data_IF_718049991485
#
_entry.id   IF_718049991485
#
_cell.length_a   1.000
_cell.length_b   1.000
_cell.length_c   1.000
_cell.angle_alpha   90.00
_cell.angle_beta   90.00
_cell.angle_gamma   90.00
#
_symmetry.space_group_name_H-M   'P 1'
#
loop_
_entity.id
_entity.type
_entity.pdbx_description
1 polymer ?
#
# COMPACT_ATOMS: atom_id res chain seq x y z
N UNK A 1 -21.88 20.08 2.90
CA UNK A 1 -21.18 19.06 1.96
C UNK A 1 -19.65 19.99 2.20
N UNK A 2 -19.45 20.62 1.39
CA UNK A 2 -18.37 21.24 1.06
C UNK A 2 -17.32 21.70 1.79
N UNK A 3 -17.60 22.36 3.45
CA UNK A 3 -16.95 22.46 4.27
C UNK A 3 -16.00 20.94 4.99
N UNK A 4 -16.72 20.21 4.94
CA UNK A 4 -16.70 18.66 5.16
C UNK A 4 -15.18 18.42 3.95
N UNK A 5 -15.29 18.55 2.62
CA UNK A 5 -14.86 18.03 1.79
C UNK A 5 -13.85 18.59 1.79
N UNK A 6 -13.45 19.83 2.14
CA UNK A 6 -12.48 20.81 2.43
C UNK A 6 -11.55 20.54 3.41
N UNK A 7 -11.85 19.96 4.68
CA UNK A 7 -11.39 19.87 6.07
C UNK A 7 -10.67 18.79 5.87
N UNK A 8 -11.57 17.76 5.39
CA UNK A 8 -10.61 16.27 5.07
C UNK A 8 -9.84 16.28 3.75
N UNK A 9 -10.16 17.30 2.77
CA UNK A 9 -9.05 16.55 1.58
C UNK A 9 -8.13 17.63 1.48
N UNK A 10 -8.55 19.25 2.08
CA UNK A 10 -7.27 20.40 1.92
C UNK A 10 -6.50 20.54 3.17
N UNK A 11 -7.60 20.76 5.04
CA UNK A 11 -6.71 21.14 5.54
C UNK A 11 -5.88 19.45 6.24
N UNK A 12 -6.38 18.00 6.35
CA UNK A 12 -5.43 17.08 6.39
C UNK A 12 -5.65 16.15 5.59
N UNK A 13 -4.65 16.79 4.47
CA UNK A 13 -4.81 16.26 3.33
C UNK A 13 -4.20 14.17 3.07
N UNK A 14 -3.16 14.00 4.33
CA UNK A 14 -3.67 12.72 4.36
C UNK A 14 -4.75 11.44 5.53
N UNK A 15 -4.58 12.36 6.44
CA UNK A 15 -4.98 11.69 7.45
C UNK A 15 -6.58 11.76 7.23
N UNK A 16 -7.24 13.00 6.73
CA UNK A 16 -8.93 12.91 6.24
C UNK A 16 -8.79 11.50 5.54
N UNK A 17 -8.27 11.52 4.19
CA UNK A 17 -8.91 10.31 3.20
C UNK A 17 -8.45 8.59 4.06
N UNK A 18 -7.41 8.85 4.99
CA UNK A 18 -7.22 7.92 5.94
C UNK A 18 -8.34 7.32 6.80
N UNK A 19 -8.70 8.21 7.49
CA UNK A 19 -10.13 8.00 8.58
C UNK A 19 -11.07 7.43 7.94
N UNK A 20 -11.33 8.29 6.46
CA UNK A 20 -12.76 7.82 6.00
C UNK A 20 -12.85 6.48 5.31
N UNK A 21 -11.05 5.99 4.71
CA UNK A 21 -11.12 4.88 4.51
C UNK A 21 -11.27 3.87 5.55
N UNK A 22 -10.43 4.22 6.81
CA UNK A 22 -10.63 2.98 7.67
C UNK A 22 -12.20 2.77 8.05
N UNK A 23 -12.98 4.26 8.14
CA UNK A 23 -14.49 4.19 8.93
C UNK A 23 -15.35 3.58 7.54
N UNK A 24 -14.77 3.47 6.37
CA UNK A 24 -15.48 2.86 5.30
C UNK A 24 -15.49 1.36 4.90
N UNK A 25 -14.16 1.11 5.35
CA UNK A 25 -13.76 -0.51 5.26
C UNK A 25 -14.27 -1.14 6.52
N UNK A 26 -14.01 -0.22 8.15
CA UNK A 26 -14.35 -1.00 8.84
C UNK A 26 -15.43 -2.33 8.82
N UNK A 27 -16.57 -2.15 8.12
CA UNK A 27 -17.41 -3.19 8.40
C UNK A 27 -17.07 -4.87 7.42
N UNK A 28 -15.92 -4.53 6.53
CA UNK A 28 -15.71 -5.55 5.85
C UNK A 28 -14.64 -5.95 6.55
N UNK A 29 -13.78 -5.15 7.50
CA UNK A 29 -12.96 -5.52 8.66
C UNK A 29 -13.02 -7.15 9.34
N UNK A 30 -14.07 -6.01 10.08
CA UNK A 30 -14.70 -6.75 11.03
C UNK A 30 -15.38 -8.30 10.60
N UNK A 31 -15.78 -8.07 9.32
CA UNK A 31 -16.36 -9.25 8.79
C UNK A 31 -15.74 -10.21 7.91
N UNK A 32 -14.29 -10.15 7.34
CA UNK A 32 -12.94 -10.55 7.54
C UNK A 32 -12.15 -11.57 8.63
N UNK A 33 -12.48 -11.08 9.06
CA UNK A 33 -11.44 -11.40 10.53
C UNK A 33 -11.57 -12.87 10.32
N UNK A 34 -10.15 -14.00 10.65
CA UNK A 34 -9.04 -13.02 10.93
C UNK A 34 -8.66 -12.99 9.76
N UNK A 35 -8.93 -13.22 8.50
CA UNK A 35 -8.78 -12.35 7.02
C UNK A 35 -9.41 -13.62 6.08
N UNK A 36 -9.00 -13.15 4.44
CA UNK A 36 -10.16 -13.29 3.35
C UNK A 36 -8.89 -14.62 2.95
N UNK A 37 -9.08 -15.92 3.73
CA UNK A 37 -7.81 -16.97 3.36
C UNK A 37 -8.05 -17.90 1.84
N UNK A 38 -6.29 -17.41 1.31
CA UNK A 38 -6.26 -17.93 0.05
C UNK A 38 -5.47 -19.08 0.14
N UNK A 39 -5.52 -20.21 -0.95
CA UNK A 39 -4.56 -21.59 -1.34
C UNK A 39 -2.86 -20.99 -1.35
N UNK A 40 -2.86 -20.01 -1.63
CA UNK A 40 -1.16 -19.71 -1.85
C UNK A 40 -1.04 -19.05 -0.31
N UNK A 41 -1.88 -18.62 0.74
CA UNK A 41 -1.61 -18.11 2.10
C UNK A 41 -1.23 -19.68 3.01
N UNK A 42 -2.21 -20.48 2.61
CA UNK A 42 -1.69 -21.70 3.23
C UNK A 42 -0.46 -21.91 2.83
N UNK A 43 0.02 -22.89 1.67
CA UNK A 43 0.82 -23.14 1.09
C UNK A 43 2.46 -22.15 1.61
N UNK A 44 2.47 -21.00 1.78
CA UNK A 44 3.63 -19.83 1.84
C UNK A 44 3.94 -20.23 4.09
N UNK A 45 2.38 -20.51 4.82
CA UNK A 45 2.37 -20.44 6.57
C UNK A 45 2.68 -22.04 6.14
N UNK A 46 2.46 -23.10 5.42
CA UNK A 46 3.21 -24.46 5.63
C UNK A 46 4.57 -24.19 5.61
N UNK A 47 4.99 -23.66 4.39
CA UNK A 47 6.76 -23.70 4.32
C UNK A 47 7.62 -22.89 5.01
N UNK A 48 6.83 -22.04 6.01
CA UNK A 48 7.74 -21.12 6.82
C UNK A 48 7.86 -22.27 8.37
N UNK A 49 7.05 -23.38 8.59
CA UNK A 49 6.56 -24.00 9.60
C UNK A 49 7.37 -25.30 8.98
N UNK A 50 7.83 -25.54 8.21
CA UNK A 50 8.62 -26.61 6.98
C UNK A 50 7.61 -27.65 7.24
N UNK A 51 6.30 -27.47 7.14
CA UNK A 51 5.31 -28.55 6.57
C UNK A 51 5.16 -28.82 5.65
N UNK A 52 4.73 -30.06 5.30
CA UNK A 52 4.41 -30.31 3.61
C UNK A 52 3.71 -29.95 3.12
N UNK A 53 4.00 -29.02 1.85
CA UNK A 53 2.82 -28.61 0.78
C UNK A 53 3.25 -28.96 -0.86
N UNK A 54 2.35 -28.94 -1.35
CA UNK A 54 2.61 -29.14 -2.77
C UNK A 54 3.60 -28.20 -3.80
N UNK A 55 3.98 -26.72 -2.86
CA UNK A 55 5.40 -26.15 -3.54
C UNK A 55 6.20 -26.61 -3.41
N UNK A 56 6.88 -27.24 -2.34
CA UNK A 56 8.00 -27.88 -2.01
C UNK A 56 7.99 -29.37 -1.87
N UNK A 57 7.16 -29.43 -1.87
CA UNK A 57 7.38 -31.34 -1.75
C UNK A 57 7.99 -32.04 -2.96
N UNK A 58 7.98 -31.74 -3.99
CA UNK A 58 8.82 -32.25 -5.68
C UNK A 58 10.33 -31.60 -5.32
N UNK A 59 10.67 -30.32 -4.58
CA UNK A 59 12.19 -30.03 -4.65
C UNK A 59 12.71 -30.86 -3.72
N UNK A 60 11.71 -31.34 -2.38
CA UNK A 60 12.60 -31.87 -1.60
C UNK A 60 12.96 -33.63 -1.83
N UNK A 61 12.47 -34.08 -2.87
CA UNK A 61 12.81 -34.98 -3.36
C UNK A 61 14.23 -35.12 -4.27
N UNK A 62 14.55 -34.01 -4.74
CA UNK A 62 16.26 -33.51 -5.23
C UNK A 62 16.88 -32.71 -3.88
N UNK A 63 16.08 -32.20 -3.37
CA UNK A 63 17.42 -31.73 -1.79
C UNK A 63 16.48 -31.65 -0.79
N UNK A 64 16.46 -32.33 0.59
CA UNK A 64 15.51 -32.51 1.89
C UNK A 64 15.81 -31.51 2.13
N UNK A 65 16.91 -30.54 2.21
CA UNK A 65 17.11 -29.43 3.24
C UNK A 65 16.51 -27.91 2.35
N UNK A 66 15.88 -28.12 1.30
CA UNK A 66 15.07 -26.91 0.68
C UNK A 66 13.97 -26.47 1.97
N UNK A 67 14.31 -25.65 2.78
CA UNK A 67 12.88 -24.69 3.20
C UNK A 67 11.59 -23.96 2.89
N UNK A 68 12.69 -22.87 2.11
CA UNK A 68 11.96 -22.05 1.48
C UNK A 68 12.04 -22.46 -0.42
N UNK A 69 11.31 -21.90 -1.01
CA UNK A 69 11.44 -22.01 -2.52
C UNK A 69 11.05 -20.61 -3.23
N UNK A 70 11.64 -20.31 -3.81
CA UNK A 70 10.64 -19.29 -4.85
C UNK A 70 9.69 -19.12 -5.25
N UNK A 71 8.45 -20.18 -5.64
CA UNK A 71 7.72 -20.03 -6.16
C UNK A 71 6.50 -18.94 -5.35
N UNK A 72 6.70 -18.50 -4.12
CA UNK A 72 6.04 -17.65 -3.28
C UNK A 72 7.20 -16.39 -2.86
N UNK A 73 6.90 -15.04 -2.99
CA UNK A 73 8.32 -14.07 -2.91
C UNK A 73 8.47 -14.33 -1.10
N UNK A 74 9.94 -14.88 -1.11
CA UNK A 74 10.35 -15.09 0.48
C UNK A 74 10.14 -14.01 1.58
N UNK A 75 10.34 -13.02 1.27
CA UNK A 75 9.75 -11.81 1.62
C UNK A 75 8.32 -11.77 2.61
N UNK A 76 7.21 -12.16 1.32
CA UNK A 76 5.77 -12.06 1.91
C UNK A 76 6.09 -13.37 2.82
N UNK A 77 6.09 -14.37 2.98
CA UNK A 77 6.37 -15.71 3.18
C UNK A 77 6.98 -15.22 4.95
N UNK A 78 8.05 -14.37 5.17
CA UNK A 78 8.71 -14.10 6.26
C UNK A 78 7.86 -13.32 6.77
N UNK A 79 6.82 -12.67 6.41
CA UNK A 79 6.18 -11.55 7.32
C UNK A 79 4.96 -12.10 8.07
N UNK A 80 4.23 -13.07 6.94
CA UNK A 80 3.19 -13.57 7.22
C UNK A 80 3.33 -15.12 8.18
N UNK A 81 4.31 -15.59 8.22
CA UNK A 81 5.01 -16.95 9.10
C UNK A 81 5.40 -16.41 10.16
N UNK A 82 6.15 -15.48 10.66
CA UNK A 82 6.38 -14.32 11.62
C UNK A 82 5.22 -13.94 12.29
N UNK A 83 4.09 -13.45 11.67
CA UNK A 83 2.96 -13.07 12.68
C UNK A 83 2.11 -14.30 13.12
N UNK A 84 1.87 -15.36 12.58
CA UNK A 84 1.52 -16.69 12.74
C UNK A 84 2.52 -17.03 13.65
N UNK A 85 3.42 -17.26 13.52
CA UNK A 85 4.54 -17.65 15.20
C UNK A 85 4.53 -16.37 16.16
N UNK A 86 4.13 -15.67 16.17
CA UNK A 86 3.87 -14.20 16.91
C UNK A 86 2.43 -14.85 17.91
N UNK A 87 1.73 -14.87 16.83
CA UNK A 87 0.11 -14.95 17.69
C UNK A 87 0.07 -16.64 18.37
N UNK A 88 0.86 -17.75 17.82
CA UNK A 88 1.53 -18.71 18.49
C UNK A 88 1.54 -19.03 19.77
N UNK A 89 2.67 -17.84 19.75
CA UNK A 89 3.81 -17.63 21.18
C UNK A 89 3.01 -17.07 22.00
N UNK A 90 2.36 -15.93 21.48
CA UNK A 90 1.69 -14.76 22.64
C UNK A 90 0.41 -15.62 22.92
N UNK A 91 -0.27 -15.79 21.93
CA UNK A 91 -1.90 -16.05 22.39
C UNK A 91 -1.89 -17.76 21.88
N UNK A 92 -0.80 -18.36 22.01
CA UNK A 92 -1.59 -19.81 21.54
C UNK A 92 -2.29 -19.77 20.34
N UNK A 93 -2.57 -19.26 19.48
CA UNK A 93 -3.84 -18.97 18.31
C UNK A 93 -3.07 -18.68 16.78
N UNK A 94 -3.06 -19.51 15.79
CA UNK A 94 -2.54 -19.19 14.40
C UNK A 94 -3.50 -18.17 14.14
N UNK A 95 -5.18 -18.15 14.57
CA UNK A 95 -5.59 -17.00 13.61
C UNK A 95 -5.59 -15.66 14.89
N UNK A 96 -4.85 -15.36 15.75
CA UNK A 96 -4.30 -14.66 16.18
C UNK A 96 -3.04 -13.79 15.77
N UNK A 97 -2.55 -14.51 15.28
CA UNK A 97 -1.50 -14.01 14.00
C UNK A 97 -1.70 -13.75 13.08
N UNK A 98 -3.08 -14.00 12.19
CA UNK A 98 -3.54 -14.00 11.11
C UNK A 98 -4.35 -12.32 11.23
N UNK A 99 -4.79 -12.06 12.13
CA UNK A 99 -5.45 -11.29 12.46
C UNK A 99 -4.38 -9.89 12.59
N UNK A 100 -3.39 -10.07 13.22
CA UNK A 100 -2.19 -9.01 13.25
C UNK A 100 -2.21 -8.53 11.99
N UNK A 101 -1.55 -9.55 11.03
CA UNK A 101 -0.87 -9.14 9.56
C UNK A 101 -2.44 -8.84 8.79
N UNK A 102 -3.18 -9.21 9.20
CA UNK A 102 -4.57 -8.78 8.01
C UNK A 102 -4.93 -6.77 8.32
N UNK A 103 -5.05 -7.06 10.06
CA UNK A 103 -5.00 -5.82 10.71
C UNK A 103 -4.15 -4.50 10.18
N UNK A 104 -2.69 -5.29 10.27
CA UNK A 104 -1.36 -4.52 9.52
C UNK A 104 -1.68 -3.98 8.29
N UNK A 105 -2.03 -5.20 6.73
CA UNK A 105 -2.19 -5.01 5.83
C UNK A 105 -2.96 -4.24 5.57
N UNK A 106 -4.04 -3.71 6.30
CA UNK A 106 -5.73 -3.06 6.07
C UNK A 106 -4.97 -1.82 6.29
N UNK A 107 -4.05 -1.36 7.59
CA UNK A 107 -3.54 -0.23 7.66
C UNK A 107 -2.87 0.07 6.69
N UNK A 108 -1.53 -0.56 6.25
CA UNK A 108 -1.18 -0.31 5.18
C UNK A 108 -1.81 -0.10 3.59
N UNK A 109 -2.33 -0.75 3.43
CA UNK A 109 -3.10 -0.47 2.19
C UNK A 109 -4.31 0.93 2.25
N UNK A 110 -4.94 1.07 3.01
CA UNK A 110 -5.80 2.76 3.59
C UNK A 110 -4.32 3.46 3.58
N UNK A 111 -3.66 3.72 3.82
CA UNK A 111 -2.49 4.56 4.26
C UNK A 111 -1.97 4.94 2.73
N UNK A 112 -1.78 3.99 1.89
CA UNK A 112 -0.58 3.96 0.83
C UNK A 112 -2.00 4.58 -0.51
N UNK A 113 -3.44 4.65 -0.35
CA UNK A 113 -4.57 4.93 -1.00
C UNK A 113 -4.73 6.41 -0.36
N UNK A 114 -4.79 6.52 0.84
CA UNK A 114 -4.85 7.85 0.99
C UNK A 114 -3.57 9.11 0.65
N UNK A 115 -2.58 8.37 0.94
CA UNK A 115 -1.31 9.35 0.22
C UNK A 115 -1.34 9.39 -1.39
N UNK A 116 -1.78 8.58 -2.25
CA UNK A 116 -2.30 8.21 -3.80
C UNK A 116 -3.25 9.96 -3.55
N UNK A 117 -4.06 9.73 -3.15
CA UNK A 117 -5.08 10.82 -2.74
C UNK A 117 -4.61 12.42 -2.07
N UNK A 118 -4.05 12.23 -1.65
CA UNK A 118 -3.36 13.33 -1.07
C UNK A 118 -1.99 14.14 -1.60
N UNK A 119 -0.84 13.02 -2.82
CA UNK A 119 -0.55 13.04 -3.75
C UNK A 119 -0.82 14.14 -5.07
N UNK A 120 -2.35 14.04 -5.05
CA UNK A 120 -3.08 14.61 -6.43
C UNK A 120 -3.46 16.23 -5.92
N UNK A 121 -3.30 16.43 -4.59
CA UNK A 121 -3.03 18.26 -4.45
C UNK A 121 -2.03 18.56 -4.69
N UNK A 122 -0.87 17.80 -4.80
CA UNK A 122 0.85 18.55 -4.76
C UNK A 122 0.63 18.66 -6.39
N UNK A 123 -0.07 17.63 -7.21
CA UNK A 123 0.09 17.80 -8.32
C UNK A 123 -1.18 18.36 -9.30
N UNK A 124 -1.98 19.56 -8.41
CA UNK A 124 -3.05 20.59 -8.83
C UNK A 124 -4.19 19.93 -9.47
N UNK A 125 -4.61 18.68 -8.76
CA UNK A 125 -6.13 18.00 -8.99
C UNK A 125 -7.06 18.88 -7.93
N UNK A 126 -8.25 19.45 -8.61
CA UNK A 126 -9.17 20.10 -8.41
C UNK A 126 -9.94 19.33 -6.58
N UNK A 127 -10.17 20.08 -6.07
CA UNK A 127 -10.58 19.18 -4.94
C UNK A 127 -12.38 18.05 -5.31
N UNK A 128 -12.95 18.59 -5.88
CA UNK A 128 -14.52 17.68 -6.92
C UNK A 128 -13.77 16.03 -7.19
N UNK A 129 -12.82 16.26 -7.77
CA UNK A 129 -12.07 15.11 -8.33
C UNK A 129 -11.52 14.11 -7.48
N UNK A 130 -10.59 14.61 -7.00
CA UNK A 130 -10.18 13.95 -5.44
C UNK A 130 -10.94 13.50 -4.56
N UNK A 131 -12.18 14.23 -4.24
CA UNK A 131 -13.33 13.93 -3.73
C UNK A 131 -14.11 12.68 -4.08
N UNK A 132 -14.38 12.52 -5.29
CA UNK A 132 -14.71 11.27 -6.31
C UNK A 132 -14.07 10.14 -6.05
N UNK A 133 -12.34 10.55 -6.13
CA UNK A 133 -11.82 9.33 -5.89
C UNK A 133 -11.55 8.73 -4.76
N UNK A 134 -12.08 9.63 -3.61
CA UNK A 134 -11.37 9.31 -2.13
C UNK A 134 -13.29 8.45 -2.19
N UNK A 135 -14.66 8.80 -2.73
CA UNK A 135 -15.70 8.57 -2.38
C UNK A 135 -15.49 7.14 -3.28
N UNK A 136 -15.04 6.84 -4.68
CA UNK A 136 -14.75 5.55 -5.49
C UNK A 136 -14.00 4.51 -4.54
N UNK A 137 -12.45 4.72 -3.84
CA UNK A 137 -12.18 3.49 -3.06
C UNK A 137 -12.91 3.64 -1.62
N UNK A 138 -13.54 4.57 -0.98
CA UNK A 138 -14.15 4.29 0.22
C UNK A 138 -15.71 3.48 -0.36
N UNK A 139 -16.24 3.43 -1.25
CA UNK A 139 -17.48 2.79 -1.25
C UNK A 139 -17.46 1.69 -2.31
N UNK A 140 -16.49 1.41 -3.42
CA UNK A 140 -16.08 -0.09 -4.27
C UNK A 140 -15.67 -0.47 -3.37
N UNK A 141 -16.23 -2.32 -2.90
CA UNK A 141 -16.11 -3.28 -1.90
C UNK A 141 -14.94 -3.60 -2.69
N UNK A 142 -14.21 -3.80 -4.25
CA UNK A 142 -13.27 -4.56 -4.23
C UNK A 142 -12.44 -4.01 -3.28
N UNK A 143 -11.80 -2.70 -2.96
CA UNK A 143 -10.46 -1.91 -2.01
C UNK A 143 -10.50 -2.84 -0.74
N UNK A 144 -11.87 -2.65 -0.27
CA UNK A 144 -11.89 -3.60 1.20
C UNK A 144 -12.12 -5.02 1.42
N UNK A 145 -12.10 -5.67 0.02
CA UNK A 145 -11.99 -6.77 0.05
C UNK A 145 -10.59 -7.19 0.06
N UNK A 146 -9.86 -6.83 -0.81
CA UNK A 146 -8.86 -7.09 -1.47
C UNK A 146 -7.91 -6.52 -0.03
N UNK A 147 -8.04 -5.44 0.35
CA UNK A 147 -7.12 -4.97 1.98
C UNK A 147 -7.31 -6.52 2.81
N UNK A 148 -8.54 -6.89 3.35
CA UNK A 148 -8.50 -7.82 4.14
C UNK A 148 -7.78 -9.44 3.62
N UNK A 149 -7.97 -9.18 2.34
CA UNK A 149 -7.11 -11.07 1.50
C UNK A 149 -5.61 -11.12 2.03
N UNK A 150 -5.40 -12.24 2.19
CA UNK A 150 -4.17 -12.39 2.99
C UNK A 150 -2.99 -13.06 1.52
N UNK A 151 -3.27 -11.97 0.68
CA UNK A 151 -1.75 -12.41 -0.46
C UNK A 151 -1.12 -11.60 -0.38
N UNK A 152 0.51 -11.94 -1.07
CA UNK A 152 1.49 -11.03 -1.54
C UNK A 152 1.02 -10.18 -2.48
N UNK A 153 -0.11 -9.73 -3.40
CA UNK A 153 -0.10 -9.10 -4.50
C UNK A 153 -0.82 -7.82 -3.68
N UNK A 154 -1.57 -7.72 -2.61
CA UNK A 154 -2.01 -6.71 -1.94
C UNK A 154 -0.82 -6.08 -1.72
N UNK A 155 -0.06 -6.22 -0.67
CA UNK A 155 1.45 -5.42 -0.39
C UNK A 155 1.95 -5.29 -1.72
N UNK A 156 2.02 -6.07 -2.76
CA UNK A 156 3.09 -5.77 -3.77
C UNK A 156 2.20 -4.12 -4.86
N UNK A 157 0.80 -4.62 -4.74
CA UNK A 157 0.28 -3.12 -5.44
C UNK A 157 -0.04 -2.34 -4.85
N UNK A 158 0.16 -2.42 -3.63
CA UNK A 158 0.21 -1.51 -2.53
C UNK A 158 1.75 -0.37 -2.75
N UNK A 159 2.98 -1.06 -3.15
CA UNK A 159 4.21 -0.90 -2.97
C UNK A 159 3.84 -0.46 -4.57
N UNK A 160 3.70 -0.80 -5.72
CA UNK A 160 3.24 -0.37 -6.92
C UNK A 160 2.76 0.99 -7.12
N UNK A 161 1.52 0.83 -6.05
CA UNK A 161 1.19 2.54 -6.30
C UNK A 161 1.46 3.08 -5.76
N UNK A 162 2.48 3.13 -4.59
CA UNK A 162 3.30 4.56 -4.36
C UNK A 162 4.44 4.43 -5.02
N UNK A 163 5.08 3.28 -5.91
CA UNK A 163 6.21 3.91 -6.53
C UNK A 163 5.57 4.41 -7.82
N UNK A 164 4.15 3.96 -8.59
CA UNK A 164 3.65 5.03 -9.05
C UNK A 164 3.67 6.65 -9.39
N UNK A 165 2.95 6.78 -8.17
CA UNK A 165 2.91 8.05 -7.65
C UNK A 165 3.79 9.20 -7.52
N UNK A 166 4.97 8.11 -7.08
CA UNK A 166 6.60 8.88 -6.77
C UNK A 166 6.72 9.23 -7.95
N UNK A 167 7.01 8.81 -8.89
CA UNK A 167 7.26 8.99 -10.42
C UNK A 167 6.48 9.93 -10.85
N UNK A 168 5.23 9.88 -11.05
CA UNK A 168 4.32 10.68 -11.56
C UNK A 168 4.65 12.08 -10.99
N UNK A 169 5.46 12.37 -9.23
CA UNK A 169 5.41 13.57 -8.93
C UNK A 169 6.93 13.96 -9.88
N UNK A 170 7.36 12.91 -9.56
CA UNK A 170 8.93 13.48 -10.22
C UNK A 170 8.80 13.98 -11.54
N UNK A 171 8.04 13.22 -12.65
CA UNK A 171 8.14 13.71 -13.72
C UNK A 171 7.24 15.17 -13.58
N UNK A 172 6.90 15.51 -12.89
CA UNK A 172 6.03 16.64 -13.23
C UNK A 172 6.60 17.60 -12.22
N UNK A 173 7.34 17.71 -11.60
CA UNK A 173 8.97 18.15 -11.16
C UNK A 173 9.73 19.09 -11.66
N UNK A 174 10.32 17.65 -12.64
CA UNK A 174 11.22 17.74 -13.14
C UNK A 174 10.89 18.46 -14.82
N UNK A 175 9.63 18.31 -14.98
CA UNK A 175 9.37 19.34 -16.23
C UNK A 175 9.47 21.27 -15.76
N UNK A 176 10.00 21.33 -17.10
CA UNK A 176 10.02 23.30 -16.44
C UNK A 176 8.95 23.84 -16.76
N UNK A 177 7.76 24.14 -15.56
CA UNK A 177 6.90 25.26 -15.94
C UNK A 177 7.35 26.11 -16.91
N UNK A 178 6.35 25.81 -17.69
CA UNK A 178 6.13 27.01 -19.29
C UNK A 178 5.84 28.23 -18.65
N UNK A 179 6.13 28.68 -17.96
CA UNK A 179 6.10 30.11 -17.27
C UNK A 179 5.85 30.68 -18.57
N UNK A 180 4.87 31.64 -19.43
CA UNK A 180 4.64 32.53 -20.64
C UNK A 180 5.43 33.67 -20.43
N UNK A 181 6.01 33.56 -19.23
CA UNK A 181 6.75 35.16 -19.05
C UNK A 181 8.20 35.11 -18.85
N UNK A 182 8.76 33.74 -19.56
CA UNK A 182 10.27 33.98 -19.62
C UNK A 182 10.92 34.38 -20.87
N UNK A 183 9.88 34.55 -22.00
CA UNK A 183 10.49 35.16 -23.20
C UNK A 183 10.95 36.58 -23.30
N UNK A 184 10.78 37.03 -22.12
CA UNK A 184 11.31 38.65 -22.15
C UNK A 184 12.99 38.71 -21.11
N UNK A 185 13.26 37.79 -20.28
CA UNK A 185 14.34 37.74 -20.02
C UNK A 185 15.61 36.62 -19.99
N UNK A 186 16.09 37.14 -20.88
CA UNK A 186 17.46 36.45 -21.32
C UNK A 186 18.59 36.41 -20.48
N UNK A 187 18.06 35.81 -19.28
CA UNK A 187 19.68 35.20 -18.30
C UNK A 187 19.19 33.73 -17.45
N UNK A 188 19.79 32.77 -17.83
CA UNK A 188 19.55 31.56 -17.67
C UNK A 188 20.96 31.27 -16.00
N UNK A 189 19.96 31.55 -15.30
CA UNK A 189 20.73 30.11 -14.03
C UNK A 189 20.28 28.86 -14.42
N UNK A 190 20.98 28.31 -14.85
CA UNK A 190 21.07 26.67 -14.76
C UNK A 190 21.19 26.13 -13.16
N UNK A 191 20.16 26.46 -12.39
CA UNK A 191 19.95 25.51 -11.57
C UNK A 191 20.41 23.83 -11.64
N UNK A 192 21.52 23.49 -11.13
CA UNK A 192 21.30 21.59 -11.37
C UNK A 192 20.22 21.16 -10.87
N UNK A 193 19.82 20.51 -11.60
CA UNK A 193 18.57 19.49 -11.73
C UNK A 193 18.26 18.41 -10.46
N UNK A 194 19.26 17.92 -9.61
CA UNK A 194 19.83 17.59 -8.44
C UNK A 194 19.17 18.29 -7.39
N UNK A 195 19.34 19.53 -7.16
CA UNK A 195 18.72 20.37 -5.99
C UNK A 195 16.92 20.74 -6.39
N UNK A 196 16.89 20.55 -7.34
CA UNK A 196 15.39 20.64 -7.32
C UNK A 196 14.85 19.45 -7.40
N UNK A 197 15.14 18.18 -7.32
CA UNK A 197 15.29 16.82 -6.88
C UNK A 197 14.60 16.58 -5.51
N UNK A 198 15.89 17.01 -4.45
CA UNK A 198 16.22 16.73 -3.34
C UNK A 198 14.77 17.93 -2.55
N UNK A 199 14.33 19.22 -2.83
CA UNK A 199 13.82 19.92 -2.73
C UNK A 199 12.42 19.56 -2.63
N UNK A 200 11.59 18.75 -3.95
CA UNK A 200 10.30 18.19 -4.29
C UNK A 200 10.78 16.86 -3.61
N UNK A 201 11.41 16.38 -2.36
CA UNK A 201 11.29 15.45 -1.74
C UNK A 201 10.99 15.88 -0.45
N UNK A 202 11.50 16.72 0.01
CA UNK A 202 11.96 17.40 1.49
C UNK A 202 10.66 18.14 1.66
N UNK A 203 9.26 18.36 0.70
CA UNK A 203 8.12 18.97 0.98
C UNK A 203 7.19 17.55 1.58
N UNK A 204 7.69 16.86 1.70
CA UNK A 204 6.50 15.51 2.52
C UNK A 204 6.54 16.06 3.83
#
# INVERSE_FOLDING_TARGET
VWRVAHAVLSVHPFAGPFLVLMIAWAPTLIASLPGLFMGDTGAQIRQWFNYPNGTSDYLRLLNPNVLLNGHHPVVHTAIIGSCVQLGLSLFNSANAGLIIYTCAQFVITAACMAYSISSLRKLGVSLPVRGAILLFFAFMPMFSNYAALLTKDVLFADAFLVLLVQTVKLVACGLPRRDANVERAGEKSIEPRAAVFFTCLQQD
#
